data_IF_798612238247
#
_entry.id   IF_798612238247
#
_cell.length_a   1.000
_cell.length_b   1.000
_cell.length_c   1.000
_cell.angle_alpha   90.00
_cell.angle_beta   90.00
_cell.angle_gamma   90.00
#
_symmetry.space_group_name_H-M   'P 1'
#
loop_
_entity.id
_entity.type
_entity.pdbx_description
1 polymer ?
#
# COMPACT_ATOMS: atom_id res chain seq x y z
N UNK A 1 2.17 21.92 -7.27
CA UNK A 1 0.96 22.00 -6.66
C UNK A 1 0.49 20.29 -5.93
N UNK A 2 0.35 20.33 -4.89
CA UNK A 2 -0.05 18.60 -4.64
C UNK A 2 -1.34 18.29 -5.15
N UNK A 3 -1.73 17.20 -5.76
CA UNK A 3 -3.20 16.82 -6.38
C UNK A 3 -3.83 16.57 -5.29
N UNK A 4 -5.45 16.71 -5.46
CA UNK A 4 -6.41 16.50 -4.72
C UNK A 4 -6.64 14.71 -4.79
N UNK A 5 -6.17 14.54 -6.04
CA UNK A 5 -6.18 12.62 -6.34
C UNK A 5 -5.73 12.66 -5.29
N UNK A 6 -6.09 11.22 -4.87
CA UNK A 6 -5.57 9.82 -3.88
C UNK A 6 -4.89 9.40 -4.56
N UNK A 7 -3.58 8.60 -4.21
CA UNK A 7 -2.56 7.65 -4.44
C UNK A 7 -3.07 6.51 -3.57
N UNK A 8 -2.79 5.32 -4.54
CA UNK A 8 -2.88 4.26 -3.47
C UNK A 8 -1.41 3.17 -4.12
N UNK A 9 -0.15 3.21 -2.87
CA UNK A 9 0.95 2.61 -3.54
C UNK A 9 1.12 1.01 -3.10
N UNK A 10 1.30 0.15 -4.16
CA UNK A 10 1.12 -1.38 -3.60
C UNK A 10 2.45 -1.73 -3.52
N UNK A 11 2.98 -2.15 -2.14
CA UNK A 11 4.63 -1.99 -1.63
C UNK A 11 4.99 -3.43 -1.49
N UNK A 12 5.50 -4.30 -2.26
CA UNK A 12 6.38 -5.23 -2.19
C UNK A 12 5.67 -6.64 -1.96
N UNK A 13 4.69 -6.62 -3.07
CA UNK A 13 3.93 -8.04 -3.69
C UNK A 13 4.95 -8.64 -4.11
N UNK A 14 5.13 -9.61 -3.41
CA UNK A 14 6.02 -10.97 -3.32
C UNK A 14 5.79 -11.69 -4.93
N UNK A 15 6.83 -11.95 -5.44
CA UNK A 15 7.50 -13.08 -5.20
C UNK A 15 6.83 -14.52 -5.06
N UNK A 16 6.79 -15.60 -6.30
CA UNK A 16 6.48 -16.85 -6.44
C UNK A 16 6.10 -17.49 -5.30
N UNK A 17 4.51 -17.90 -5.07
CA UNK A 17 3.92 -18.78 -3.73
C UNK A 17 4.82 -19.91 -2.95
N UNK A 18 5.75 -19.66 -2.78
CA UNK A 18 6.52 -20.75 -2.09
C UNK A 18 6.42 -20.22 -0.24
N UNK A 19 5.94 -21.24 0.02
CA UNK A 19 6.12 -21.50 1.08
C UNK A 19 4.92 -20.60 2.44
N UNK A 20 3.36 -20.12 1.81
CA UNK A 20 3.00 -19.49 3.34
C UNK A 20 1.23 -19.89 2.73
N UNK A 21 0.94 -20.21 1.94
CA UNK A 21 -0.44 -21.16 1.95
C UNK A 21 -1.90 -20.06 2.16
N UNK A 22 -3.39 -20.29 1.75
CA UNK A 22 -4.22 -20.45 1.28
C UNK A 22 -4.61 -18.37 1.37
N UNK A 23 -3.91 -18.16 2.89
CA UNK A 23 -4.40 -17.27 2.89
C UNK A 23 -3.61 -15.79 2.20
N UNK A 24 -2.69 -16.08 1.27
CA UNK A 24 -2.03 -15.22 0.08
C UNK A 24 -3.09 -15.03 -1.03
N UNK A 25 -3.89 -16.04 -1.10
CA UNK A 25 -4.58 -16.21 -2.18
C UNK A 25 -5.98 -15.35 -1.96
N UNK A 26 -5.92 -15.28 -0.67
CA UNK A 26 -7.41 -14.26 -0.23
C UNK A 26 -7.12 -13.24 -0.57
N UNK A 27 -6.11 -12.47 0.06
CA UNK A 27 -5.60 -11.15 -0.07
C UNK A 27 -5.56 -11.06 -1.81
N UNK A 28 -4.72 -11.41 -2.59
CA UNK A 28 -4.52 -10.94 -3.84
C UNK A 28 -5.92 -10.71 -4.22
N UNK A 29 -7.36 -11.64 -4.09
CA UNK A 29 -8.75 -11.68 -5.08
C UNK A 29 -9.30 -10.58 -4.15
N UNK A 30 -8.86 -10.12 -2.73
CA UNK A 30 -9.31 -8.95 -1.93
C UNK A 30 -8.87 -7.48 -2.71
N UNK A 31 -7.54 -7.27 -3.00
CA UNK A 31 -6.73 -6.26 -3.48
C UNK A 31 -7.20 -5.99 -4.56
N UNK A 32 -7.38 -7.45 -5.91
CA UNK A 32 -7.55 -6.73 -7.02
C UNK A 32 -9.02 -6.20 -6.96
N UNK A 33 -9.92 -6.70 -6.55
CA UNK A 33 -11.02 -6.15 -5.87
C UNK A 33 -11.19 -4.79 -5.68
N UNK A 34 -9.97 -4.48 -4.66
CA UNK A 34 -10.47 -2.97 -4.02
C UNK A 34 -9.72 -2.29 -5.19
N UNK A 35 -8.60 -2.63 -5.60
CA UNK A 35 -7.96 -1.86 -6.69
C UNK A 35 -8.64 -1.16 -7.79
N UNK A 36 -9.13 -2.68 -8.08
CA UNK A 36 -10.73 -2.56 -9.17
C UNK A 36 -11.57 -1.72 -8.74
N UNK A 37 -11.72 -1.67 -8.09
CA UNK A 37 -12.86 -0.21 -7.29
C UNK A 37 -12.48 1.41 -7.63
N UNK A 38 -11.19 1.11 -6.83
CA UNK A 38 -10.42 2.64 -6.38
C UNK A 38 -9.80 3.71 -7.60
N UNK A 39 -9.73 2.65 -8.79
CA UNK A 39 -9.13 3.03 -9.98
C UNK A 39 -9.81 4.47 -10.60
N UNK A 40 -11.10 4.69 -10.67
CA UNK A 40 -11.23 5.86 -11.08
C UNK A 40 -11.57 6.93 -10.25
N UNK A 41 -11.03 6.95 -9.40
CA UNK A 41 -11.05 7.71 -8.36
C UNK A 41 -9.66 7.73 -7.68
N UNK A 42 -8.40 7.18 -7.72
CA UNK A 42 -7.33 7.20 -6.92
C UNK A 42 -6.33 7.22 -7.95
N UNK A 43 -5.12 7.19 -8.38
CA UNK A 43 -4.04 6.91 -8.84
C UNK A 43 -3.53 5.54 -8.26
N UNK A 44 -3.21 4.61 -9.07
CA UNK A 44 -2.75 3.28 -8.34
C UNK A 44 -1.40 3.65 -8.97
N UNK A 45 -0.25 2.84 -7.67
CA UNK A 45 1.22 2.56 -8.16
C UNK A 45 1.67 1.73 -7.29
N UNK A 46 2.51 0.66 -8.36
CA UNK A 46 3.34 -0.48 -7.73
C UNK A 46 4.65 0.28 -7.33
N UNK A 47 4.97 -0.55 -6.34
CA UNK A 47 6.48 -0.51 -5.90
C UNK A 47 7.50 -1.22 -7.05
N UNK A 48 8.69 -0.48 -7.69
CA UNK A 48 9.62 -0.91 -8.16
C UNK A 48 10.10 -1.94 -7.81
N UNK A 49 10.90 -2.03 -6.69
CA UNK A 49 11.28 -3.13 -5.91
C UNK A 49 10.27 -4.22 -6.37
N UNK A 50 10.97 -4.98 -6.53
CA UNK A 50 10.65 -6.26 -7.09
C UNK A 50 9.23 -6.45 -8.24
N UNK A 51 9.18 -5.35 -9.09
CA UNK A 51 8.54 -5.52 -10.32
C UNK A 51 8.35 -6.43 -11.34
N UNK A 52 9.49 -7.24 -11.40
CA UNK A 52 9.78 -8.43 -12.31
C UNK A 52 9.49 -9.90 -11.42
N UNK A 53 8.56 -9.41 -10.53
CA UNK A 53 8.26 -10.77 -9.63
C UNK A 53 6.89 -10.86 -9.05
N UNK A 54 6.36 -9.54 -9.59
CA UNK A 54 4.90 -9.60 -9.76
C UNK A 54 3.93 -10.70 -9.76
N UNK A 55 3.15 -11.73 -8.91
CA UNK A 55 2.63 -12.26 -9.53
C UNK A 55 1.93 -11.99 -10.70
N UNK A 56 1.93 -13.40 -11.58
CA UNK A 56 0.44 -13.08 -12.65
C UNK A 56 -1.03 -12.63 -12.31
N UNK A 57 -1.09 -13.42 -10.75
CA UNK A 57 -2.33 -13.19 -10.47
C UNK A 57 -3.06 -11.75 -9.95
N UNK A 58 -2.08 -10.54 -9.53
CA UNK A 58 -2.78 -9.41 -9.52
C UNK A 58 -2.96 -9.23 -10.91
N UNK A 59 -4.31 -7.88 -11.20
CA UNK A 59 -4.74 -7.42 -11.97
C UNK A 59 -3.95 -6.09 -12.09
N UNK A 60 -2.34 -6.31 -12.55
CA UNK A 60 -1.68 -5.34 -12.78
C UNK A 60 -1.91 -4.74 -14.02
N UNK A 61 -2.56 -2.97 -14.06
CA UNK A 61 -2.45 -2.76 -16.07
C UNK A 61 -1.33 -1.81 -16.36
N UNK A 62 -1.11 -1.84 -17.64
CA UNK A 62 -0.07 -1.09 -18.22
C UNK A 62 0.05 0.34 -17.25
N UNK A 63 -0.75 0.95 -17.03
CA UNK A 63 -1.04 2.73 -16.43
C UNK A 63 -0.42 2.58 -14.83
N UNK A 64 -0.60 1.47 -14.06
CA UNK A 64 0.11 1.31 -12.37
C UNK A 64 1.31 1.01 -12.95
N UNK A 65 2.05 0.80 -13.66
CA UNK A 65 4.02 0.92 -13.29
C UNK A 65 4.36 2.13 -13.49
N UNK A 66 3.94 2.95 -12.83
CA UNK A 66 4.53 4.34 -12.10
C UNK A 66 5.52 4.10 -11.06
N UNK A 67 6.44 3.89 -11.64
CA UNK A 67 7.82 3.81 -10.59
C UNK A 67 8.00 5.27 -10.34
N UNK A 68 7.97 5.40 -8.87
CA UNK A 68 8.48 7.19 -8.57
C UNK A 68 9.18 7.02 -7.02
N UNK A 69 10.00 7.67 -7.30
CA UNK A 69 10.46 8.48 -5.63
C UNK A 69 9.67 8.83 -4.42
N UNK A 70 10.03 7.89 -3.36
CA UNK A 70 8.93 8.74 -2.25
C UNK A 70 9.25 9.89 -2.16
N UNK A 71 10.02 10.69 -2.40
CA UNK A 71 9.87 12.34 -2.04
C UNK A 71 8.89 13.02 -3.08
N UNK A 72 9.11 12.23 -4.62
CA UNK A 72 8.21 12.73 -5.90
C UNK A 72 6.64 12.19 -5.07
N UNK A 73 6.39 11.09 -4.87
CA UNK A 73 4.66 11.06 -4.33
C UNK A 73 4.64 12.41 -3.19
N UNK A 74 5.23 12.19 -2.19
CA UNK A 74 5.04 12.60 -1.36
C UNK A 74 4.71 14.36 -1.66
N UNK A 75 5.57 14.60 -2.58
CA UNK A 75 5.66 16.01 -3.08
C UNK A 75 3.76 16.98 -3.95
N UNK A 76 3.80 15.45 -4.75
CA UNK A 76 2.55 15.46 -5.89
C UNK A 76 1.24 14.84 -4.81
N UNK A 77 1.20 14.21 -4.07
CA UNK A 77 -0.23 14.03 -3.31
C UNK A 77 -0.23 13.83 -1.77
N UNK A 78 -1.31 14.54 -1.58
CA UNK A 78 -1.78 14.50 0.07
C UNK A 78 -2.47 13.32 0.75
N UNK A 79 -3.46 12.47 -0.28
CA UNK A 79 -4.13 11.39 0.21
C UNK A 79 -3.24 10.02 -0.31
N UNK A 80 -2.52 9.58 0.61
CA UNK A 80 -1.36 8.89 0.39
C UNK A 80 -1.87 7.30 1.02
N UNK A 81 -2.48 6.16 0.46
CA UNK A 81 -2.54 4.98 0.53
C UNK A 81 -1.09 3.93 0.79
N UNK A 82 -1.16 3.53 2.02
CA UNK A 82 -0.45 2.10 1.43
C UNK A 82 -0.70 0.76 1.73
N UNK A 83 -0.67 -0.23 0.96
CA UNK A 83 -1.04 -1.87 0.73
C UNK A 83 -0.20 -2.51 0.47
N UNK A 84 -0.33 -3.80 0.91
CA UNK A 84 0.74 -5.00 0.40
C UNK A 84 1.85 -5.61 1.24
N UNK A 85 2.91 -6.27 0.79
CA UNK A 85 3.62 -6.95 1.64
C UNK A 85 4.67 -6.42 2.55
N UNK A 86 4.55 -7.14 4.00
CA UNK A 86 5.10 -5.62 4.48
C UNK A 86 5.61 -4.35 4.83
N UNK A 87 4.13 -3.50 4.61
CA UNK A 87 3.76 -2.33 4.21
C UNK A 87 4.08 -2.10 5.59
N UNK A 88 4.07 -2.10 6.75
CA UNK A 88 4.94 -1.70 7.85
C UNK A 88 6.27 -1.61 7.58
N UNK A 89 7.22 -2.67 7.30
CA UNK A 89 8.18 -2.41 7.35
C UNK A 89 8.73 -1.24 6.11
N UNK A 90 7.78 -1.17 5.26
CA UNK A 90 7.83 -0.05 4.31
C UNK A 90 7.32 1.30 4.20
N UNK A 91 6.58 1.02 5.74
CA UNK A 91 6.27 2.44 6.22
C UNK A 91 7.30 2.90 7.05
N UNK A 92 8.26 2.38 8.20
CA UNK A 92 9.68 2.51 8.94
C UNK A 92 10.34 2.70 8.19
N UNK A 93 11.06 1.77 7.08
CA UNK A 93 12.14 1.48 6.42
C UNK A 93 12.48 1.77 5.07
N UNK A 94 11.47 2.17 4.00
CA UNK A 94 10.95 3.27 3.03
C UNK A 94 10.48 4.22 3.11
N UNK A 95 10.69 4.99 4.32
CA UNK A 95 10.28 5.99 4.63
C UNK A 95 8.74 6.82 4.26
N UNK A 96 8.16 5.78 3.40
CA UNK A 96 6.81 6.26 3.51
C UNK A 96 6.29 7.30 4.52
N UNK A 97 6.02 6.45 5.87
CA UNK A 97 5.37 7.38 6.91
C UNK A 97 5.70 8.15 7.98
N UNK A 98 7.57 7.77 7.90
CA UNK A 98 8.69 8.77 8.55
C UNK A 98 8.73 10.17 7.58
N UNK A 99 8.57 10.00 6.05
CA UNK A 99 9.39 10.88 5.45
C UNK A 99 7.94 12.16 4.99
N UNK A 100 7.03 11.23 4.70
CA UNK A 100 5.73 12.08 5.00
C UNK A 100 5.14 12.75 6.01
N UNK A 101 5.35 12.51 7.42
CA UNK A 101 5.56 13.33 8.52
C UNK A 101 6.69 14.39 8.55
N UNK A 102 7.79 13.75 8.33
CA UNK A 102 8.71 14.93 8.15
C UNK A 102 8.75 15.70 6.99
N UNK A 103 8.50 15.54 5.71
CA UNK A 103 8.28 16.48 4.73
C UNK A 103 7.14 17.52 4.70
N UNK A 104 5.89 17.13 5.01
CA UNK A 104 4.18 17.60 4.95
C UNK A 104 3.66 17.66 6.42
N UNK A 105 4.11 17.12 7.16
CA UNK A 105 3.33 17.29 8.91
C UNK A 105 2.45 15.90 8.38
N UNK A 106 2.10 15.06 7.33
CA UNK A 106 1.04 14.26 6.81
C UNK A 106 1.21 12.84 7.35
N UNK A 107 0.46 11.91 7.62
CA UNK A 107 0.45 10.64 7.84
C UNK A 107 -0.11 9.80 7.11
N UNK A 108 0.78 8.68 6.75
CA UNK A 108 0.38 8.00 5.24
C UNK A 108 -0.91 7.46 6.01
N UNK A 109 -1.54 6.15 5.08
CA UNK A 109 -2.62 5.65 5.74
C UNK A 109 -2.34 3.93 5.17
N UNK A 110 -1.76 3.38 5.93
CA UNK A 110 -2.09 1.89 5.92
C UNK A 110 -3.24 1.04 5.78
N UNK A 111 -3.60 0.55 5.23
CA UNK A 111 -4.77 -0.65 4.69
C UNK A 111 -4.58 -1.41 5.03
N UNK A 112 -4.75 -1.65 6.45
CA UNK A 112 -4.45 -2.99 7.33
C UNK A 112 -4.99 -4.45 6.96
N UNK A 113 -6.34 -4.21 5.97
CA UNK A 113 -6.61 -5.82 5.58
C UNK A 113 -6.63 -5.97 4.57
N UNK A 114 -5.23 -5.19 4.09
CA UNK A 114 -4.76 -5.39 2.58
C UNK A 114 -3.46 -5.58 2.58
N UNK A 115 -3.17 -5.45 4.09
CA UNK A 115 -2.00 -5.55 4.51
C UNK A 115 -0.85 -7.31 4.59
N UNK A 116 -0.43 -7.40 3.79
CA UNK A 116 0.26 -9.35 4.58
C UNK A 116 1.54 -8.83 5.70
N UNK A 117 1.52 -9.36 7.12
CA UNK A 117 2.56 -9.05 8.22
C UNK A 117 2.71 -10.00 8.58
N UNK A 118 3.90 -10.88 9.07
CA UNK A 118 5.12 -11.63 9.49
C UNK A 118 4.42 -12.41 9.81
N UNK A 119 3.40 -11.97 11.13
CA UNK A 119 2.47 -12.93 11.74
C UNK A 119 0.82 -12.73 11.13
N UNK A 120 0.79 -13.89 11.05
CA UNK A 120 -0.66 -13.58 10.95
C UNK A 120 -1.90 -14.42 11.90
N UNK A 121 -3.07 -13.57 12.44
CA UNK A 121 -2.93 -12.25 12.38
C UNK A 121 -1.75 -11.37 13.19
N UNK A 122 -1.73 -9.97 12.81
CA UNK A 122 -0.44 -9.59 13.12
C UNK A 122 -0.37 -9.58 14.66
N UNK A 123 0.68 -9.18 15.64
CA UNK A 123 0.70 -9.06 16.85
C UNK A 123 0.64 -7.66 17.02
N UNK A 124 -0.25 -7.65 18.61
CA UNK A 124 -0.65 -6.23 19.25
C UNK A 124 0.65 -5.09 18.81
N UNK A 125 1.96 -5.98 18.99
CA UNK A 125 3.42 -5.14 18.33
C UNK A 125 3.71 -4.42 16.74
N UNK A 126 3.19 -5.05 16.23
CA UNK A 126 2.96 -5.00 14.49
C UNK A 126 2.26 -3.45 14.80
N UNK A 127 1.20 -3.51 14.73
CA UNK A 127 0.25 -2.85 14.60
C UNK A 127 0.27 -1.13 15.49
N UNK A 128 1.24 -1.61 16.65
CA UNK A 128 1.48 -0.51 17.47
C UNK A 128 2.43 0.39 17.11
N UNK A 129 3.86 -0.82 16.13
CA UNK A 129 4.92 0.25 15.51
C UNK A 129 4.63 1.13 14.35
N UNK A 130 3.47 0.17 13.30
CA UNK A 130 2.82 0.41 12.10
C UNK A 130 1.89 2.15 12.23
N UNK A 131 1.45 2.11 13.94
CA UNK A 131 0.59 3.15 14.03
C UNK A 131 1.89 4.61 14.69
N UNK A 132 2.49 4.53 14.42
CA UNK A 132 3.45 5.70 14.85
C UNK A 132 4.16 6.13 13.43
N UNK A 133 3.91 5.38 12.19
CA UNK A 133 4.09 5.68 11.37
C UNK A 133 3.06 6.17 10.27
N UNK A 134 2.25 5.73 10.36
CA UNK A 134 0.53 5.94 9.43
C UNK A 134 -0.47 5.67 10.11
N UNK A 135 -1.92 6.15 9.89
CA UNK A 135 -2.96 5.91 10.01
C UNK A 135 -3.19 4.60 9.49
N UNK A 136 -3.76 3.55 10.52
CA UNK A 136 -4.16 2.31 10.01
C UNK A 136 -5.98 2.89 9.42
N UNK A 137 -6.06 2.00 8.91
CA UNK A 137 -7.63 2.00 8.14
C UNK A 137 -8.04 0.52 7.23
N UNK A 138 -8.85 0.43 7.45
CA UNK A 138 -9.69 -0.15 6.40
C UNK A 138 -10.18 0.28 5.00
N UNK A 139 -9.66 -1.14 4.01
CA UNK A 139 -9.86 -0.74 2.43
C UNK A 139 -11.44 -0.34 2.57
N UNK A 140 -12.82 -0.67 3.18
CA UNK A 140 -13.67 -0.57 2.90
C UNK A 140 -13.81 1.20 3.22
N UNK A 141 -13.40 2.03 4.59
CA UNK A 141 -13.28 3.20 4.65
C UNK A 141 -12.71 4.10 3.61
N UNK A 142 -11.37 3.30 3.40
CA UNK A 142 -10.83 4.20 1.83
C UNK A 142 -11.57 4.31 0.67
N UNK A 143 -12.27 3.06 0.62
CA UNK A 143 -13.42 2.90 -0.83
C UNK A 143 -14.55 4.27 -0.50
N UNK A 144 -14.90 4.29 0.56
CA UNK A 144 -15.69 5.37 1.17
C UNK A 144 -15.50 6.61 1.17
N UNK A 145 -14.23 6.91 1.61
CA UNK A 145 -13.71 8.69 0.99
C UNK A 145 -13.21 9.00 -0.04
N UNK A 146 -12.93 7.75 -1.17
CA UNK A 146 -12.44 8.63 -2.40
C UNK A 146 -13.30 8.31 -3.40
N UNK A 147 -14.28 7.79 -3.31
CA UNK A 147 -15.28 7.01 -4.13
C UNK A 147 -16.56 7.87 -3.80
#
# INVERSE_FOLDING_TARGET
MASRTSVILVSCLWQKYDHRGNHEHILVSSLNKFLFLARPYADIMWCKDHANEIHESHNVQPEDYKFYDTQEIIYNWNNIYVCGYHADKCCESKGWGTLTIGLKGIRTKLIEDLTVWWNHPPTETALSISARYADLVKSSSVLSSIC
#
